data_IF_971001567304
#
_entry.id   IF_971001567304
#
_cell.length_a   1.000
_cell.length_b   1.000
_cell.length_c   1.000
_cell.angle_alpha   90.00
_cell.angle_beta   90.00
_cell.angle_gamma   90.00
#
_symmetry.space_group_name_H-M   'P 1'
#
loop_
_entity.id
_entity.type
_entity.pdbx_description
1 polymer ?
#
# COMPACT_ATOMS: atom_id res chain seq x y z
N UNK A 1 8.80 -12.97 -6.77
CA UNK A 1 7.98 -11.88 -5.74
C UNK A 1 6.77 -12.15 -5.38
N UNK A 2 6.58 -12.91 -4.53
CA UNK A 2 5.27 -13.42 -4.01
C UNK A 2 4.68 -12.85 -2.44
N UNK A 3 5.70 -12.55 -1.91
CA UNK A 3 5.58 -11.90 -0.29
C UNK A 3 6.64 -10.73 -0.01
N UNK A 4 6.33 -9.89 0.83
CA UNK A 4 7.02 -9.35 1.39
C UNK A 4 8.27 -9.94 2.49
N UNK A 5 9.34 -9.02 2.82
CA UNK A 5 9.94 -9.58 3.65
C UNK A 5 9.74 -9.28 5.36
N UNK A 6 10.71 -9.84 6.73
CA UNK A 6 9.99 -9.63 7.71
C UNK A 6 9.94 -7.78 7.61
N UNK A 7 11.15 -7.32 7.88
CA UNK A 7 11.65 -5.99 7.29
C UNK A 7 10.34 -5.18 6.88
N UNK A 8 9.90 -5.66 5.48
CA UNK A 8 9.26 -4.87 4.71
C UNK A 8 7.16 -5.07 5.27
N UNK A 9 7.42 -6.03 6.09
CA UNK A 9 5.93 -6.29 6.83
C UNK A 9 5.88 -5.06 7.88
N UNK A 10 7.03 -5.00 8.66
CA UNK A 10 7.30 -4.45 9.69
C UNK A 10 7.24 -2.55 9.32
N UNK A 11 7.48 -2.40 8.07
CA UNK A 11 7.52 -1.10 7.56
C UNK A 11 6.26 -0.58 6.98
N UNK A 12 5.40 -1.51 6.22
CA UNK A 12 4.08 -1.62 6.30
C UNK A 12 2.53 -1.36 7.41
N UNK A 13 3.46 -2.30 7.88
CA UNK A 13 2.22 -2.18 9.23
C UNK A 13 2.77 -0.93 10.21
N UNK A 14 4.03 0.05 10.54
CA UNK A 14 4.10 1.14 10.30
C UNK A 14 3.15 2.45 9.67
N UNK A 15 3.21 2.05 8.62
CA UNK A 15 2.51 2.76 7.42
C UNK A 15 1.04 2.63 7.47
N UNK A 16 0.26 1.92 7.64
CA UNK A 16 -1.40 1.27 7.98
C UNK A 16 -1.39 2.63 9.44
N UNK A 17 -0.57 2.06 10.62
CA UNK A 17 -0.74 2.67 11.81
C UNK A 17 -0.72 4.36 11.14
N UNK A 18 0.16 5.13 10.75
CA UNK A 18 0.70 6.66 10.33
C UNK A 18 -1.18 6.96 9.30
N UNK A 19 -1.26 6.02 8.78
CA UNK A 19 -2.40 6.52 7.95
C UNK A 19 -3.76 6.92 8.33
N UNK A 20 -3.69 6.38 9.69
CA UNK A 20 -4.97 6.40 10.87
C UNK A 20 -4.55 7.93 11.64
N UNK A 21 -3.89 8.21 11.47
CA UNK A 21 -3.06 9.63 12.17
C UNK A 21 -4.14 11.10 11.64
N UNK A 22 -4.65 12.02 12.56
CA UNK A 22 -5.30 13.07 11.71
C UNK A 22 -4.33 14.05 11.00
N UNK A 23 -4.69 14.48 9.92
CA UNK A 23 -3.95 15.48 9.21
C UNK A 23 -2.90 14.60 8.61
N UNK A 24 -2.59 13.43 8.38
CA UNK A 24 -1.59 12.35 7.69
C UNK A 24 -1.63 13.20 6.25
N UNK A 25 -0.92 13.40 5.66
CA UNK A 25 -0.25 13.82 4.14
C UNK A 25 0.40 12.68 3.27
N UNK A 26 -0.01 11.42 2.85
CA UNK A 26 1.04 10.38 2.40
C UNK A 26 2.01 11.14 1.36
N UNK A 27 2.11 12.11 0.98
CA UNK A 27 2.76 12.70 -0.28
C UNK A 27 4.03 13.13 0.65
N UNK A 28 3.64 13.88 2.20
CA UNK A 28 4.60 14.39 3.26
C UNK A 28 5.54 13.74 4.00
N UNK A 29 4.60 12.56 4.58
CA UNK A 29 4.71 11.80 5.52
C UNK A 29 5.66 10.20 5.54
N UNK A 30 5.29 10.15 3.63
CA UNK A 30 6.05 8.92 3.44
C UNK A 30 7.41 8.98 2.28
N UNK A 31 8.11 8.32 3.10
CA UNK A 31 9.77 7.94 2.31
C UNK A 31 9.90 7.25 1.10
N UNK A 32 10.62 7.46 0.11
CA UNK A 32 10.31 6.60 -0.75
C UNK A 32 10.41 5.16 -1.20
N UNK A 33 10.84 4.44 -0.28
CA UNK A 33 11.02 3.40 0.17
C UNK A 33 9.92 2.72 0.92
N UNK A 34 8.86 3.36 1.81
CA UNK A 34 7.87 3.24 1.91
C UNK A 34 6.60 3.16 1.10
N UNK A 35 6.70 4.22 0.11
CA UNK A 35 5.92 4.14 -0.98
C UNK A 35 6.67 2.89 -2.39
N UNK A 36 7.42 2.41 -2.14
CA UNK A 36 7.80 1.47 -2.85
C UNK A 36 7.19 0.18 -2.60
N UNK A 37 7.10 0.10 -0.75
CA UNK A 37 6.83 -1.34 -0.36
C UNK A 37 5.36 -1.23 -0.38
N UNK A 38 4.53 -0.46 0.02
CA UNK A 38 3.24 -0.11 -0.39
C UNK A 38 2.84 -0.42 -1.66
N UNK A 39 3.27 -0.12 -2.81
CA UNK A 39 3.29 -0.61 -3.60
C UNK A 39 3.33 -1.87 -4.15
N UNK A 40 4.41 -2.47 -3.92
CA UNK A 40 5.21 -3.90 -3.59
C UNK A 40 3.49 -4.66 -3.12
N UNK A 41 2.93 -4.07 -2.33
CA UNK A 41 2.01 -4.67 -1.19
C UNK A 41 0.69 -4.80 -2.24
N UNK A 42 0.33 -3.67 -2.99
CA UNK A 42 -0.87 -4.06 -3.76
C UNK A 42 -0.56 -4.81 -4.77
N UNK A 43 0.37 -4.67 -5.25
CA UNK A 43 0.37 -6.22 -6.48
C UNK A 43 0.52 -7.03 -5.92
N UNK A 44 1.01 -7.58 -4.69
CA UNK A 44 0.88 -9.07 -4.01
C UNK A 44 -0.52 -9.21 -4.08
N UNK A 45 -1.71 -7.85 -3.71
CA UNK A 45 -3.29 -8.07 -3.16
C UNK A 45 -4.08 -8.34 -4.74
N UNK A 46 -3.47 -7.74 -6.05
CA UNK A 46 -3.62 -7.43 -7.07
C UNK A 46 -3.80 -9.13 -7.83
N UNK A 47 -2.57 -9.84 -7.32
CA UNK A 47 -2.11 -10.91 -7.66
C UNK A 47 -2.72 -12.11 -7.28
N UNK A 48 -3.15 -11.97 -5.77
CA UNK A 48 -4.10 -12.45 -5.37
C UNK A 48 -5.79 -13.15 -5.16
N UNK A 49 -5.92 -12.11 -5.41
CA UNK A 49 -7.38 -11.52 -6.07
C UNK A 49 -7.48 -12.41 -7.63
N UNK A 50 -6.94 -12.14 -8.40
CA UNK A 50 -6.68 -12.84 -9.46
C UNK A 50 -6.23 -14.27 -9.87
N UNK A 51 -5.67 -14.93 -8.81
CA UNK A 51 -5.66 -16.39 -8.56
C UNK A 51 -7.17 -16.92 -8.49
N UNK A 52 -7.51 -16.06 -7.36
CA UNK A 52 -9.33 -16.39 -6.98
C UNK A 52 -10.23 -16.08 -8.15
N UNK A 53 -10.25 -15.61 -9.32
CA UNK A 53 -10.58 -15.27 -10.37
C UNK A 53 -11.06 -14.00 -10.09
N UNK A 54 -11.00 -12.78 -9.49
CA UNK A 54 -11.54 -11.78 -8.88
C UNK A 54 -10.93 -10.52 -10.07
N UNK A 55 -12.38 -10.12 -10.49
CA UNK A 55 -11.56 -9.02 -11.70
C UNK A 55 -11.34 -7.69 -10.54
N UNK A 56 -10.28 -7.43 -10.52
CA UNK A 56 -10.22 -6.31 -9.18
C UNK A 56 -9.31 -4.87 -10.52
N UNK A 57 -10.14 -3.90 -9.84
CA UNK A 57 -9.62 -2.29 -10.54
C UNK A 57 -9.38 -1.88 -9.38
N UNK A 58 -8.08 -0.86 -9.35
CA UNK A 58 -7.36 0.09 -8.34
C UNK A 58 -8.40 1.14 -8.50
N UNK A 59 -8.87 2.31 -7.73
CA UNK A 59 -9.16 3.30 -8.10
C UNK A 59 -8.87 4.32 -7.30
N UNK A 60 -7.85 4.85 -8.21
CA UNK A 60 -7.53 6.45 -7.28
C UNK A 60 -8.41 7.49 -7.15
N UNK A 61 -8.95 7.84 -6.45
CA UNK A 61 -10.15 8.48 -6.02
C UNK A 61 -9.24 10.19 -5.85
N UNK A 62 -8.93 11.26 -7.30
CA UNK A 62 -8.94 12.34 -7.03
C UNK A 62 -9.72 12.88 -5.56
N UNK A 63 -9.15 13.52 -4.58
CA UNK A 63 -10.25 14.23 -3.60
C UNK A 63 -9.83 15.51 -4.30
N UNK A 64 -10.51 16.14 -5.54
CA UNK A 64 -10.92 17.49 -6.42
C UNK A 64 -11.03 18.29 -5.35
N UNK A 65 -9.93 18.83 -5.10
CA UNK A 65 -9.75 20.63 -4.71
C UNK A 65 -9.80 21.34 -5.84
#
# INVERSE_FOLDING_TARGET
METLTSTEQEILDGLFVKSQLPGYDPALDTTDEERRIAAKYIVICLRQLAALGVRSQIVVAHADE
#
